data_IF_139926488464
#
_entry.id   IF_139926488464
#
_cell.length_a   1.000
_cell.length_b   1.000
_cell.length_c   1.000
_cell.angle_alpha   90.00
_cell.angle_beta   90.00
_cell.angle_gamma   90.00
#
_symmetry.space_group_name_H-M   'P 1'
#
loop_
_entity.id
_entity.type
_entity.pdbx_description
1 polymer ?
#
# COMPACT_ATOMS: atom_id res chain seq x y z
N UNK A 1 -13.28 -16.13 -0.46
CA UNK A 1 -12.78 -14.87 -0.79
C UNK A 1 -13.44 -13.79 0.31
N UNK A 2 -14.24 -14.25 1.42
CA UNK A 2 -14.60 -13.57 2.64
C UNK A 2 -13.33 -13.17 3.24
N UNK A 3 -12.16 -13.81 3.35
CA UNK A 3 -10.82 -13.86 4.03
C UNK A 3 -10.60 -12.35 3.53
N UNK A 4 -10.17 -12.54 2.60
CA UNK A 4 -9.52 -10.95 1.77
C UNK A 4 -10.54 -9.56 2.36
N UNK A 5 -11.80 -9.51 2.55
CA UNK A 5 -12.23 -8.62 3.37
C UNK A 5 -11.98 -8.47 4.36
N UNK A 6 -11.76 -8.96 5.13
CA UNK A 6 -11.80 -9.26 7.34
C UNK A 6 -10.37 -8.65 6.83
N UNK A 7 -9.04 -9.90 6.43
CA UNK A 7 -7.46 -9.15 7.17
C UNK A 7 -6.93 -8.11 7.04
N UNK A 8 -7.07 -7.57 5.71
CA UNK A 8 -6.63 -5.89 5.51
C UNK A 8 -7.33 -5.07 7.25
N UNK A 9 -8.56 -5.08 7.32
CA UNK A 9 -9.54 -4.48 8.03
C UNK A 9 -8.95 -4.88 9.93
N UNK A 10 -8.70 -5.99 9.76
CA UNK A 10 -8.18 -6.53 10.64
C UNK A 10 -6.75 -6.12 11.11
N UNK A 11 -6.08 -6.00 10.00
CA UNK A 11 -4.70 -5.26 10.09
C UNK A 11 -3.99 -3.45 11.06
N UNK A 12 -5.14 -3.33 9.87
CA UNK A 12 -5.55 -1.59 10.09
C UNK A 12 -6.08 -1.24 11.60
N UNK A 13 -7.04 -2.42 11.82
CA UNK A 13 -7.76 -2.21 13.30
C UNK A 13 -6.63 -2.54 14.52
N UNK A 14 -5.83 -3.59 14.17
CA UNK A 14 -4.77 -4.30 15.64
C UNK A 14 -3.39 -2.41 15.47
N UNK A 15 -3.37 -2.03 14.27
CA UNK A 15 -2.48 -0.96 14.41
C UNK A 15 -3.13 0.18 15.21
N UNK A 16 -4.57 0.03 14.90
CA UNK A 16 -5.47 1.33 15.48
C UNK A 16 -5.37 1.10 17.69
N UNK A 17 -6.02 0.07 17.29
CA UNK A 17 -5.36 -0.52 18.88
C UNK A 17 -4.10 0.18 19.63
N UNK A 18 -2.75 0.03 19.35
CA UNK A 18 -1.69 0.65 19.38
C UNK A 18 -2.06 2.40 19.48
N UNK A 19 -2.85 2.79 19.08
CA UNK A 19 -2.97 4.44 19.25
C UNK A 19 -2.61 5.13 18.36
N UNK A 20 -1.87 4.45 17.15
CA UNK A 20 -0.94 5.00 15.98
C UNK A 20 -2.19 5.72 14.98
N UNK A 21 -3.15 5.56 14.87
CA UNK A 21 -4.39 5.70 13.81
C UNK A 21 -5.34 5.99 14.76
N UNK A 22 -6.45 7.09 13.81
CA UNK A 22 -8.00 7.34 14.38
C UNK A 22 -8.54 6.53 15.06
N UNK A 23 -9.07 6.89 16.32
CA UNK A 23 -9.98 5.95 17.48
C UNK A 23 -11.17 5.53 16.55
N UNK A 24 -11.82 6.25 15.48
CA UNK A 24 -12.83 5.40 14.44
C UNK A 24 -12.35 3.80 13.51
N UNK A 25 -11.28 4.12 13.56
CA UNK A 25 -10.29 2.46 12.79
C UNK A 25 -10.15 1.32 13.87
N UNK A 26 -10.42 1.51 15.08
CA UNK A 26 -10.04 0.77 16.27
C UNK A 26 -11.72 0.15 16.69
N UNK A 27 -12.91 1.01 16.33
CA UNK A 27 -14.29 0.49 16.66
C UNK A 27 -14.92 -0.56 15.95
N UNK A 28 -15.76 -1.67 16.73
CA UNK A 28 -16.03 -3.14 16.60
C UNK A 28 -17.51 -2.58 16.61
N UNK A 29 -18.14 -3.71 16.13
CA UNK A 29 -19.51 -3.99 16.48
C UNK A 29 -19.64 -5.08 17.56
N UNK A 30 -20.97 -5.20 17.78
CA UNK A 30 -21.32 -6.70 18.84
C UNK A 30 -20.51 -8.21 18.94
N UNK A 31 -20.27 -8.29 17.40
CA UNK A 31 -19.51 -9.27 17.00
C UNK A 31 -18.32 -9.60 16.87
N UNK A 32 -17.52 -8.27 17.54
CA UNK A 32 -16.26 -7.64 17.29
C UNK A 32 -15.43 -7.80 15.69
N UNK A 33 -16.52 -7.26 15.29
CA UNK A 33 -16.20 -7.11 13.54
C UNK A 33 -15.73 -5.66 13.61
N UNK A 34 -14.68 -5.06 12.80
CA UNK A 34 -14.64 -3.49 12.43
C UNK A 34 -15.34 -3.13 11.39
N UNK A 35 -16.72 -3.02 11.79
CA UNK A 35 -18.05 -2.37 10.53
C UNK A 35 -16.88 -1.19 9.91
N UNK A 36 -16.90 0.21 11.29
CA UNK A 36 -16.61 1.56 10.23
C UNK A 36 -15.71 1.13 9.31
N UNK A 37 -14.73 0.39 9.12
CA UNK A 37 -13.03 0.32 8.02
C UNK A 37 -13.75 -0.57 7.19
N UNK A 38 -15.04 -1.59 7.67
CA UNK A 38 -15.49 -2.42 6.30
C UNK A 38 -15.96 -1.39 5.23
N UNK A 39 -17.28 -0.90 5.56
CA UNK A 39 -17.81 0.50 5.39
C UNK A 39 -16.75 1.11 4.24
N UNK A 40 -15.80 2.00 5.25
CA UNK A 40 -15.13 3.02 4.28
C UNK A 40 -14.01 1.80 3.06
N UNK A 41 -13.73 0.93 3.44
CA UNK A 41 -13.11 0.11 2.06
C UNK A 41 -14.35 -0.13 1.09
N UNK A 42 -15.62 -0.34 1.66
CA UNK A 42 -16.42 -0.64 0.56
C UNK A 42 -16.81 0.44 -0.10
N UNK A 43 -16.90 1.54 0.62
CA UNK A 43 -17.05 3.03 -0.13
C UNK A 43 -15.57 3.11 -1.12
N UNK A 44 -14.74 3.37 -0.74
CA UNK A 44 -13.17 3.72 -1.48
C UNK A 44 -13.03 2.45 -2.68
N UNK A 45 -13.78 1.48 -3.00
CA UNK A 45 -13.24 0.17 -3.88
C UNK A 45 -14.47 0.73 -4.71
N UNK A 46 -16.27 1.15 -4.05
CA UNK A 46 -16.92 1.60 -5.02
C UNK A 46 -17.05 3.31 -5.94
N UNK A 47 -16.00 4.01 -5.44
CA UNK A 47 -15.95 5.25 -5.52
C UNK A 47 -14.35 5.05 -6.66
N UNK A 48 -13.85 3.94 -6.74
CA UNK A 48 -12.64 4.12 -7.32
C UNK A 48 -12.90 3.41 -8.24
N UNK A 49 -13.88 2.34 -8.84
CA UNK A 49 -14.29 1.74 -9.73
C UNK A 49 -15.30 2.37 -10.65
N UNK A 50 -15.99 3.42 -10.26
CA UNK A 50 -17.05 4.49 -10.97
C UNK A 50 -16.64 4.57 -12.37
N UNK A 51 -15.30 5.35 -12.27
CA UNK A 51 -14.87 5.74 -13.66
C UNK A 51 -14.96 4.69 -14.68
N UNK A 52 -14.71 3.53 -14.52
CA UNK A 52 -14.57 2.74 -15.20
C UNK A 52 -15.77 1.69 -16.26
N UNK A 53 -16.61 2.53 -15.16
CA UNK A 53 -17.90 2.28 -16.31
C UNK A 53 -18.45 2.95 -17.81
N UNK A 54 -17.28 4.05 -17.70
CA UNK A 54 -17.46 4.84 -19.13
C UNK A 54 -16.36 4.33 -20.34
N UNK A 55 -15.43 3.24 -19.53
CA UNK A 55 -14.27 2.41 -20.55
C UNK A 55 -15.59 1.37 -21.04
N UNK A 56 -15.44 1.49 -22.86
CA UNK A 56 -16.37 0.59 -23.48
C UNK A 56 -15.65 -0.72 -23.80
N UNK A 57 -14.27 -0.79 -23.09
CA UNK A 57 -13.63 -1.95 -23.50
C UNK A 57 -13.71 -3.03 -21.60
N UNK A 58 -13.95 -4.12 -21.58
CA UNK A 58 -13.41 -4.85 -20.39
C UNK A 58 -12.32 -4.77 -20.04
N UNK A 59 -11.14 -5.20 -21.24
CA UNK A 59 -9.81 -5.93 -21.23
C UNK A 59 -9.58 -4.69 -20.68
N UNK A 60 -9.38 -3.34 -20.87
CA UNK A 60 -8.77 -2.10 -20.83
C UNK A 60 -9.04 -1.76 -19.14
N UNK A 61 -10.31 -1.81 -18.83
CA UNK A 61 -10.64 -1.64 -17.42
C UNK A 61 -9.90 -2.71 -16.32
N UNK A 62 -9.33 -4.20 -16.87
CA UNK A 62 -8.97 -5.35 -16.30
C UNK A 62 -7.40 -4.85 -15.86
N UNK A 63 -7.10 -4.33 -17.19
CA UNK A 63 -5.97 -3.83 -17.10
C UNK A 63 -5.41 -2.60 -15.89
N UNK A 64 -6.16 -1.82 -16.14
CA UNK A 64 -5.46 -0.32 -15.26
C UNK A 64 -6.33 -0.60 -14.08
N UNK A 65 -7.26 -1.74 -13.67
CA UNK A 65 -7.17 -2.06 -12.51
C UNK A 65 -6.02 -2.99 -11.32
N UNK A 66 -5.22 -3.95 -12.85
CA UNK A 66 -4.23 -4.97 -12.02
C UNK A 66 -3.19 -3.57 -11.76
N UNK A 67 -2.70 -2.85 -13.10
CA UNK A 67 -1.74 -1.75 -12.80
C UNK A 67 -1.94 -0.85 -11.89
N UNK A 68 -2.96 -0.42 -11.25
CA UNK A 68 -3.10 0.42 -10.30
C UNK A 68 -2.73 -0.51 -8.46
N UNK A 69 -3.58 -2.05 -8.86
CA UNK A 69 -3.00 -2.36 -7.79
C UNK A 69 -1.88 -2.88 -7.48
N UNK A 70 -0.91 -2.68 -8.66
CA UNK A 70 0.22 -3.32 -8.73
C UNK A 70 1.40 -2.37 -8.62
N UNK A 71 0.85 -0.62 -9.18
CA UNK A 71 1.46 0.26 -8.16
C UNK A 71 1.35 0.62 -7.04
N UNK A 72 0.10 0.68 -6.13
CA UNK A 72 0.33 0.79 -4.69
C UNK A 72 1.36 -0.68 -3.97
N UNK A 73 1.14 -1.34 -4.09
CA UNK A 73 2.29 -2.37 -4.08
C UNK A 73 3.79 -2.25 -3.75
N UNK A 74 3.92 -1.63 -5.08
CA UNK A 74 5.45 -1.06 -5.40
C UNK A 74 5.93 0.16 -4.36
N UNK A 75 4.92 0.79 -4.04
CA UNK A 75 5.14 2.19 -3.00
C UNK A 75 5.27 1.29 -1.65
N UNK A 76 4.85 0.84 -1.32
CA UNK A 76 4.66 -0.29 -0.10
C UNK A 76 6.19 -0.71 -0.05
N UNK A 77 6.70 -1.57 -1.39
CA UNK A 77 7.66 -2.25 -1.07
C UNK A 77 9.10 -1.16 -1.43
N UNK A 78 8.99 -0.13 -1.47
CA UNK A 78 9.92 0.82 -1.66
C UNK A 78 9.65 1.67 -0.23
N UNK A 79 8.82 1.46 0.73
CA UNK A 79 9.17 2.01 2.04
C UNK A 79 9.57 0.90 2.82
N UNK A 80 9.04 -0.76 2.13
CA UNK A 80 9.79 -1.63 3.23
C UNK A 80 11.16 -1.75 3.38
N UNK A 81 11.45 -1.83 2.05
CA UNK A 81 13.46 -1.74 1.70
C UNK A 81 13.90 -0.64 2.30
N UNK A 82 13.33 0.70 2.27
CA UNK A 82 13.98 1.60 3.08
C UNK A 82 13.73 1.68 4.57
N UNK A 83 12.82 1.10 5.41
CA UNK A 83 12.55 0.65 6.28
C UNK A 83 13.53 -0.67 6.96
N UNK A 84 13.86 -1.18 6.26
CA UNK A 84 15.37 -2.49 6.62
C UNK A 84 16.55 -1.37 6.85
N UNK A 85 16.42 -1.34 5.73
CA UNK A 85 18.32 -0.24 6.29
C UNK A 85 17.86 0.65 7.12
N UNK A 86 16.60 1.21 7.28
CA UNK A 86 16.89 2.51 9.03
C UNK A 86 16.63 1.18 10.29
N UNK A 87 15.65 0.38 10.10
CA UNK A 87 16.50 -0.35 11.23
C UNK A 87 17.64 -1.28 11.31
N UNK A 88 18.51 -1.25 10.36
CA UNK A 88 20.07 -2.05 11.25
C UNK A 88 20.55 -0.72 11.55
N UNK A 89 20.31 0.67 11.02
CA UNK A 89 21.11 1.66 11.67
C UNK A 89 20.51 1.91 12.84
N UNK A 90 18.98 2.15 12.93
CA UNK A 90 18.51 2.58 14.39
C UNK A 90 18.20 1.75 15.39
N UNK A 91 18.13 0.35 14.98
CA UNK A 91 18.46 -0.55 16.12
C UNK A 91 19.31 -1.90 15.91
N UNK A 92 20.61 -1.72 16.29
CA UNK A 92 21.81 -2.51 15.35
C UNK A 92 22.02 -3.65 16.35
N UNK A 93 21.25 -3.73 17.76
CA UNK A 93 21.68 -4.59 19.18
C UNK A 93 20.48 -5.05 19.01
N UNK A 94 19.22 -5.55 18.58
CA UNK A 94 18.61 -6.43 18.56
C UNK A 94 19.23 -7.84 17.88
N UNK A 95 18.88 -8.82 18.65
CA UNK A 95 18.92 -10.20 18.63
C UNK A 95 17.99 -10.32 17.39
N UNK A 96 18.47 -11.15 16.20
CA UNK A 96 17.79 -11.23 14.97
C UNK A 96 17.82 -12.91 14.62
N UNK A 97 16.74 -13.30 14.35
CA UNK A 97 16.43 -14.75 14.34
C UNK A 97 17.10 -15.24 12.70
N UNK A 98 16.91 -13.93 11.90
CA UNK A 98 17.35 -14.31 10.27
C UNK A 98 18.08 -12.74 10.37
N UNK A 99 19.17 -12.97 9.40
CA UNK A 99 20.24 -12.05 8.89
C UNK A 99 20.75 -12.06 7.59
N UNK A 100 20.47 -10.88 6.41
CA UNK A 100 20.97 -11.01 5.88
C UNK A 100 22.63 -11.17 5.85
N UNK A 101 23.06 -12.25 4.57
CA UNK A 101 24.50 -12.69 4.51
C UNK A 101 25.31 -11.50 4.20
N UNK A 102 26.24 -10.83 4.37
CA UNK A 102 26.89 -9.54 3.76
C UNK A 102 26.77 -8.43 5.06
N UNK A 103 26.14 -8.86 6.39
CA UNK A 103 25.77 -7.98 7.21
C UNK A 103 25.00 -6.34 6.43
N UNK A 104 26.31 -5.27 6.60
CA UNK A 104 25.84 -3.92 6.46
C UNK A 104 25.83 -3.75 4.49
N UNK A 105 26.83 -3.97 3.96
CA UNK A 105 26.73 -4.10 2.88
C UNK A 105 25.66 -5.43 2.43
N UNK A 106 25.50 -6.07 2.15
CA UNK A 106 24.10 -7.20 2.47
C UNK A 106 22.85 -6.31 2.10
N UNK A 107 22.78 -5.36 3.51
CA UNK A 107 21.59 -5.09 3.40
C UNK A 107 21.13 -3.69 2.58
N UNK A 108 22.24 -3.08 2.03
CA UNK A 108 22.45 -2.19 1.12
C UNK A 108 22.44 -2.87 -0.22
N UNK A 109 22.54 -4.12 -0.50
CA UNK A 109 22.95 -4.31 -1.55
C UNK A 109 21.28 -5.17 -2.39
N UNK A 110 20.39 -5.91 -1.49
CA UNK A 110 19.36 -6.27 -1.34
C UNK A 110 17.96 -5.35 -1.26
N UNK A 111 18.43 -4.15 -0.60
CA UNK A 111 17.70 -3.56 -0.13
C UNK A 111 17.47 -2.24 -1.24
N UNK A 112 18.14 -2.46 -1.57
CA UNK A 112 19.30 -0.86 -2.57
C UNK A 112 18.31 -1.57 -3.67
N UNK A 113 18.92 -2.96 -4.64
CA UNK A 113 18.05 -3.02 -5.66
C UNK A 113 16.49 -3.45 -5.47
N UNK A 114 16.42 -3.96 -4.79
CA UNK A 114 14.72 -3.98 -4.09
C UNK A 114 14.03 -2.31 -4.47
N UNK A 115 14.93 -1.07 -4.25
CA UNK A 115 14.70 -0.08 -4.33
C UNK A 115 14.40 0.53 -5.64
N UNK A 116 15.30 0.13 -6.53
CA UNK A 116 15.77 0.46 -7.63
C UNK A 116 14.75 -0.13 -8.73
N UNK A 117 14.83 -1.48 -8.51
CA UNK A 117 13.25 -1.91 -9.27
C UNK A 117 11.73 -1.77 -8.73
N UNK A 118 12.23 -1.51 -7.56
CA UNK A 118 10.33 -0.76 -7.64
C UNK A 118 10.64 0.42 -8.24
N UNK A 119 11.13 1.05 -8.49
CA UNK A 119 10.93 2.65 -8.59
C UNK A 119 10.73 2.41 -10.40
N UNK A 120 11.86 1.50 -10.83
CA UNK A 120 11.71 1.26 -12.33
C UNK A 120 10.41 0.98 -12.66
N UNK A 121 10.05 -0.44 -11.96
CA UNK A 121 9.02 -1.02 -12.15
C UNK A 121 7.65 0.43 -12.02
N UNK A 122 7.72 1.37 -11.05
CA UNK A 122 6.74 2.52 -11.22
C UNK A 122 6.77 2.75 -11.76
N UNK A 123 7.69 3.44 -12.38
CA UNK A 123 7.38 4.75 -13.31
C UNK A 123 6.90 3.76 -14.70
N UNK A 124 7.87 2.38 -15.20
CA UNK A 124 6.94 2.00 -16.00
C UNK A 124 5.68 1.62 -15.98
N UNK A 125 5.26 1.19 -15.12
CA UNK A 125 3.80 1.20 -14.95
C UNK A 125 2.67 2.41 -15.33
N UNK A 126 2.26 4.00 -15.01
CA UNK A 126 2.10 4.88 -15.68
C UNK A 126 2.59 5.16 -17.53
N UNK A 127 3.45 3.94 -18.06
CA UNK A 127 3.32 3.98 -19.42
C UNK A 127 2.57 3.21 -20.06
N UNK A 128 1.88 3.46 -21.05
CA UNK A 128 0.56 2.59 -21.48
C UNK A 128 1.07 1.67 -22.42
N UNK A 129 0.49 0.63 -22.30
CA UNK A 129 0.68 -0.46 -22.86
C UNK A 129 0.91 0.04 -25.02
N UNK A 130 2.05 -0.79 -25.73
CA UNK A 130 1.61 0.03 -27.27
C UNK A 130 0.45 -0.44 -28.03
N UNK A 131 -0.16 0.23 -28.72
CA UNK A 131 -1.37 -0.04 -29.36
C UNK A 131 -1.60 -1.49 -29.94
N UNK A 132 -0.72 -2.17 -30.51
CA UNK A 132 -0.25 -3.42 -31.13
C UNK A 132 -0.55 -4.63 -29.89
N UNK A 133 -0.37 -4.13 -28.33
CA UNK A 133 -0.84 -5.30 -27.55
C UNK A 133 -2.05 -5.60 -27.24
N UNK A 134 -2.46 -4.06 -26.99
CA UNK A 134 -4.01 -3.74 -26.13
C UNK A 134 -3.81 -2.57 -26.65
N UNK A 135 -5.72 -2.64 -27.57
CA UNK A 135 -6.39 -1.05 -27.78
C UNK A 135 -6.76 -0.20 -26.35
N UNK A 136 -6.14 0.68 -25.94
CA UNK A 136 -6.41 0.81 -24.45
C UNK A 136 -7.41 2.43 -24.87
N UNK A 137 -7.70 2.45 -26.73
CA UNK A 137 -8.73 3.70 -26.72
C UNK A 137 -7.38 4.65 -26.66
N UNK A 138 -8.12 5.26 -25.24
CA UNK A 138 -7.35 6.91 -25.55
C UNK A 138 -6.41 6.76 -24.14
N UNK A 139 -5.30 7.12 -24.75
CA UNK A 139 -3.79 6.63 -23.22
C UNK A 139 -4.24 7.49 -22.88
N UNK A 140 -4.17 8.68 -22.77
CA UNK A 140 -4.38 10.55 -21.72
C UNK A 140 -5.14 9.79 -21.06
N UNK A 141 -6.60 9.34 -21.06
CA UNK A 141 -7.66 8.91 -20.17
C UNK A 141 -6.96 7.67 -19.53
N UNK A 142 -6.32 6.63 -20.07
CA UNK A 142 -5.77 5.66 -19.18
C UNK A 142 -4.33 5.96 -18.22
N UNK A 143 -3.83 7.01 -18.32
CA UNK A 143 -2.61 7.59 -17.55
C UNK A 143 -3.46 8.53 -16.97
N UNK A 144 -4.27 9.06 -17.05
CA UNK A 144 -4.61 10.30 -16.15
C UNK A 144 -5.60 9.28 -15.18
N UNK A 145 -6.09 7.96 -15.27
CA UNK A 145 -7.14 7.25 -14.38
C UNK A 145 -6.37 6.91 -13.52
N UNK A 146 -4.77 6.04 -14.00
CA UNK A 146 -3.99 5.70 -13.31
C UNK A 146 -3.23 6.40 -12.18
N UNK A 147 -3.01 7.78 -12.31
CA UNK A 147 -2.43 8.80 -12.04
C UNK A 147 -3.09 9.07 -10.88
N UNK A 148 -4.67 9.51 -11.47
CA UNK A 148 -5.34 9.87 -10.52
C UNK A 148 -5.81 9.01 -9.63
N UNK A 149 -5.89 8.09 -9.13
CA UNK A 149 -6.73 7.07 -8.41
C UNK A 149 -5.04 6.70 -7.74
N UNK A 150 -3.99 6.09 -8.26
CA UNK A 150 -2.70 6.47 -7.23
C UNK A 150 -2.71 7.51 -6.45
N UNK A 151 -2.54 9.09 -6.83
CA UNK A 151 -1.73 10.21 -6.04
C UNK A 151 -3.46 10.45 -5.00
N UNK A 152 -4.75 9.81 -5.28
CA UNK A 152 -5.58 9.58 -4.10
C UNK A 152 -5.58 8.52 -3.36
N UNK A 153 -4.86 7.56 -3.42
CA UNK A 153 -4.43 6.20 -2.07
C UNK A 153 -3.89 7.15 -1.90
N UNK A 154 -2.23 7.43 -2.23
CA UNK A 154 -1.22 7.93 -1.42
C UNK A 154 -1.72 8.61 -0.74
N UNK A 155 -2.25 10.22 -0.95
CA UNK A 155 -2.61 11.17 -0.06
C UNK A 155 -3.43 10.66 0.87
N UNK A 156 -4.45 9.59 0.93
CA UNK A 156 -4.95 9.08 1.78
C UNK A 156 -4.23 8.48 2.72
N UNK A 157 -3.42 7.73 2.40
CA UNK A 157 -2.30 6.95 3.66
C UNK A 157 -1.75 8.12 3.86
N UNK A 158 -1.37 9.74 3.38
CA UNK A 158 -0.29 10.69 4.25
C UNK A 158 -0.84 11.70 4.98
N UNK A 159 -2.48 11.71 4.84
CA UNK A 159 -2.90 12.89 5.29
C UNK A 159 -4.02 11.63 6.44
N UNK A 160 -3.35 10.61 6.61
CA UNK A 160 -4.49 9.47 7.88
C UNK A 160 -3.33 10.19 9.02
N UNK A 161 -4.38 11.08 9.74
CA UNK A 161 -3.63 11.52 11.40
C UNK A 161 -2.96 10.66 11.86
N UNK A 162 -1.90 10.20 11.98
CA UNK A 162 -0.77 8.99 12.62
C UNK A 162 -0.56 10.14 14.31
N UNK A 163 -1.26 9.87 15.26
CA UNK A 163 -0.91 10.30 16.33
C UNK A 163 -0.08 9.52 17.19
N UNK A 164 1.38 9.40 17.25
CA UNK A 164 2.29 8.44 17.86
C UNK A 164 1.89 9.05 19.28
N UNK A 165 1.42 7.95 20.39
CA UNK A 165 1.09 8.27 21.33
C UNK A 165 2.67 7.50 21.73
N UNK A 166 3.63 7.86 23.08
CA UNK A 166 5.04 7.18 23.34
C UNK A 166 4.62 6.23 24.05
N UNK A 167 5.40 5.27 24.00
CA UNK A 167 5.13 3.99 24.79
C UNK A 167 5.52 4.57 26.45
N UNK A 168 4.83 3.65 27.19
CA UNK A 168 4.48 4.20 28.62
C UNK A 168 6.30 3.94 29.11
N UNK A 169 6.56 4.32 29.73
CA UNK A 169 8.33 4.50 29.81
C UNK A 169 8.50 3.02 30.83
N UNK A 170 7.74 1.91 31.08
CA UNK A 170 7.72 0.77 31.41
C UNK A 170 7.69 -0.56 30.63
N UNK A 171 7.69 0.05 29.66
CA UNK A 171 8.01 -0.75 28.12
C UNK A 171 9.20 -0.65 27.48
N UNK A 172 10.09 -0.38 27.76
CA UNK A 172 11.51 0.18 27.27
C UNK A 172 12.66 -0.78 28.37
N UNK A 173 11.92 -0.97 28.94
CA UNK A 173 12.82 -1.98 30.30
C UNK A 173 13.13 -3.76 29.91
#
# INVERSE_FOLDING_TARGET
>A
MSTWVIGPTEAIRRAAQRRDLPAIFGKTNRHDVPTPLLIIQALIVTVMTLPFLFLKDVSTAFLVLTALSGTVYLVMYIMMFAAAIRLRYSKPLIERHFEVPGGMLGIWLVSGIGILISIVALILSFIPPAADQVDVGNPYLYVGLEVGIFCIVVLIGLFIPMHPERLPDNEQA
#
